data_IF_207006315670
#
_entry.id   IF_207006315670
#
_cell.length_a   1.000
_cell.length_b   1.000
_cell.length_c   1.000
_cell.angle_alpha   90.00
_cell.angle_beta   90.00
_cell.angle_gamma   90.00
#
_symmetry.space_group_name_H-M   'P 1'
#
loop_
_entity.id
_entity.type
_entity.pdbx_description
1 polymer ?
#
# COMPACT_ATOMS: atom_id res chain seq x y z
N UNK A 1 -14.86 -3.50 8.35
CA UNK A 1 -13.54 -3.66 7.24
C UNK A 1 -12.46 -3.33 7.62
N UNK A 2 -11.37 -4.61 6.84
CA UNK A 2 -9.66 -4.40 7.57
C UNK A 2 -9.10 -3.02 6.42
N UNK A 3 -8.36 -2.18 6.65
CA UNK A 3 -7.75 -1.39 6.23
C UNK A 3 -6.11 -1.68 6.27
N UNK A 4 -5.73 -1.79 5.48
CA UNK A 4 -4.07 -1.68 5.57
C UNK A 4 -3.39 -0.69 4.11
N UNK A 5 -2.49 -0.16 4.94
CA UNK A 5 -1.24 1.07 4.53
C UNK A 5 -0.11 0.38 4.28
N UNK A 6 0.40 0.43 2.76
CA UNK A 6 1.65 0.69 2.62
C UNK A 6 2.81 1.51 2.36
N UNK A 7 3.27 2.07 2.89
CA UNK A 7 4.31 2.76 2.64
C UNK A 7 5.81 2.34 2.08
N UNK A 8 5.89 2.94 0.97
CA UNK A 8 7.19 1.82 -0.01
C UNK A 8 8.31 3.18 -0.44
N UNK A 9 9.38 3.08 -0.03
CA UNK A 9 10.59 4.15 0.09
C UNK A 9 11.17 3.26 -1.31
N UNK A 10 11.42 3.74 -2.22
CA UNK A 10 12.59 3.57 -3.50
C UNK A 10 13.98 3.80 -3.26
N UNK A 11 14.29 3.18 -3.03
CA UNK A 11 16.02 3.31 -3.12
C UNK A 11 16.62 4.14 -4.09
N UNK A 12 16.25 3.79 -5.56
CA UNK A 12 17.31 4.20 -6.45
C UNK A 12 16.31 4.99 -6.88
N UNK A 13 16.39 6.56 -7.72
CA UNK A 13 15.39 6.69 -8.82
C UNK A 13 15.04 5.86 -10.30
N UNK A 14 16.47 5.20 -10.31
CA UNK A 14 15.86 4.59 -11.90
C UNK A 14 14.90 3.44 -11.54
N UNK A 15 14.57 2.90 -10.19
CA UNK A 15 13.50 2.10 -10.50
C UNK A 15 12.08 2.50 -9.85
N UNK A 16 12.11 3.91 -9.83
CA UNK A 16 10.81 4.51 -9.79
C UNK A 16 9.74 3.80 -11.10
N UNK A 17 10.25 4.20 -12.63
CA UNK A 17 9.39 3.81 -13.77
C UNK A 17 8.58 2.25 -13.63
N UNK A 18 9.74 1.15 -13.11
CA UNK A 18 9.49 0.06 -13.05
C UNK A 18 8.15 -0.43 -11.88
N UNK A 19 8.83 0.47 -11.10
CA UNK A 19 7.71 0.28 -9.43
C UNK A 19 6.25 1.12 -9.55
N UNK A 20 6.17 2.17 -10.47
CA UNK A 20 5.20 2.69 -11.12
C UNK A 20 4.59 2.02 -11.92
N UNK A 21 4.85 1.22 -12.77
CA UNK A 21 4.35 0.35 -13.64
C UNK A 21 3.52 -1.09 -13.12
N UNK A 22 4.29 -1.67 -12.39
CA UNK A 22 3.28 -2.60 -11.44
C UNK A 22 2.09 -2.21 -10.68
N UNK A 23 2.20 -0.78 -10.09
CA UNK A 23 1.34 -0.19 -9.31
C UNK A 23 0.22 0.23 -10.04
N UNK A 24 0.72 0.24 -11.48
CA UNK A 24 -0.78 0.82 -12.50
C UNK A 24 -1.16 -1.21 -13.32
N UNK A 25 -0.36 -1.60 -12.87
CA UNK A 25 -0.89 -3.17 -13.14
C UNK A 25 -1.47 -3.82 -12.05
N UNK A 26 -1.56 -3.29 -11.09
CA UNK A 26 -2.13 -3.78 -10.10
C UNK A 26 -3.52 -2.98 -9.65
N UNK A 27 -3.67 -2.04 -10.00
CA UNK A 27 -4.98 -1.25 -9.56
C UNK A 27 -6.29 -1.79 -10.85
N UNK A 28 -5.19 -2.08 -12.40
CA UNK A 28 -6.17 -2.24 -13.47
C UNK A 28 -7.02 -3.77 -13.06
N UNK A 29 -5.88 -4.87 -12.17
CA UNK A 29 -6.47 -5.88 -11.85
C UNK A 29 -7.23 -5.87 -10.18
N UNK A 30 -7.22 -4.97 -10.05
CA UNK A 30 -8.04 -4.44 -8.41
C UNK A 30 -9.46 -5.19 -8.52
N UNK A 31 -10.45 -4.57 -9.54
CA UNK A 31 -11.99 -4.89 -8.89
C UNK A 31 -11.90 -6.20 -9.39
N UNK A 32 -10.88 -7.50 -9.60
CA UNK A 32 -11.16 -8.86 -10.28
C UNK A 32 -10.30 -9.71 -8.63
N UNK A 33 -10.03 -8.81 -7.90
CA UNK A 33 -9.50 -9.66 -6.53
C UNK A 33 -10.93 -9.76 -5.55
N UNK A 34 -10.69 -10.49 -5.21
CA UNK A 34 -12.05 -11.01 -3.95
C UNK A 34 -11.79 -10.19 -2.77
N UNK A 35 -12.85 -9.64 -2.51
CA UNK A 35 -13.07 -8.88 -1.19
C UNK A 35 -12.45 -7.86 -0.78
N UNK A 36 -11.59 -7.15 -2.09
CA UNK A 36 -11.01 -5.51 -2.48
C UNK A 36 -12.21 -4.80 -2.44
N UNK A 37 -12.23 -3.87 -1.73
CA UNK A 37 -13.27 -2.54 -1.44
C UNK A 37 -12.77 -1.29 -1.98
N UNK A 38 -11.62 -1.30 -1.85
CA UNK A 38 -11.29 0.07 -2.22
C UNK A 38 -9.85 0.55 -2.14
N UNK A 39 -8.99 1.12 -3.09
CA UNK A 39 -7.42 1.21 -3.12
C UNK A 39 -7.58 2.72 -3.67
N UNK A 40 -6.43 3.41 -2.53
CA UNK A 40 -6.10 4.79 -3.16
C UNK A 40 -4.47 4.58 -3.26
N UNK A 41 -3.87 5.78 -3.97
CA UNK A 41 -2.93 5.39 -4.01
C UNK A 41 -1.92 6.96 -4.08
N UNK A 42 -1.17 7.24 -3.48
CA UNK A 42 -0.40 8.31 -4.03
C UNK A 42 1.12 8.31 -4.27
N UNK A 43 1.71 9.24 -4.85
CA UNK A 43 2.84 9.30 -5.25
C UNK A 43 3.90 10.26 -4.14
N UNK A 44 4.57 10.46 -3.87
CA UNK A 44 5.17 11.69 -3.45
C UNK A 44 7.12 11.37 -3.33
N UNK A 45 7.63 13.00 -3.51
CA UNK A 45 9.20 12.92 -3.20
C UNK A 45 8.79 13.03 -4.77
N UNK A 46 8.51 12.68 -5.55
CA UNK A 46 9.00 13.03 -6.97
C UNK A 46 8.69 11.29 -7.43
N UNK A 47 8.43 10.67 -6.98
CA UNK A 47 7.99 9.14 -6.94
C UNK A 47 8.50 8.13 -6.45
N UNK A 48 9.90 8.62 -5.79
CA UNK A 48 10.41 7.75 -4.76
C UNK A 48 9.51 7.22 -3.30
N UNK A 49 8.65 8.02 -3.02
CA UNK A 49 7.36 7.43 -2.25
C UNK A 49 6.49 7.01 -2.44
N UNK A 50 5.85 5.80 -1.95
CA UNK A 50 5.02 5.45 -2.89
C UNK A 50 3.80 4.75 -1.88
N UNK A 51 2.66 5.51 -1.44
CA UNK A 51 1.99 5.02 -0.07
C UNK A 51 0.66 4.13 -1.27
N UNK A 52 0.06 2.71 -0.91
CA UNK A 52 -1.49 2.83 -1.14
C UNK A 52 -2.38 2.42 -0.20
N UNK A 53 -3.28 3.02 0.07
CA UNK A 53 -4.27 2.33 0.89
C UNK A 53 -5.28 1.31 0.23
N UNK A 54 -5.42 0.38 0.84
CA UNK A 54 -6.36 -0.52 0.47
C UNK A 54 -7.04 -0.91 2.07
N UNK A 55 -8.60 -1.17 1.22
CA UNK A 55 -9.46 -1.57 2.00
C UNK A 55 -10.07 -2.52 1.65
N UNK A 56 -10.58 -3.96 2.64
CA UNK A 56 -10.78 -5.03 2.21
C UNK A 56 -12.20 -5.70 3.50
N UNK A 57 -12.83 -6.44 2.64
CA UNK A 57 -14.02 -7.10 3.22
C UNK A 57 -13.92 -7.41 4.84
N UNK A 58 -12.92 -8.07 4.58
CA UNK A 58 -12.14 -8.79 6.30
C UNK A 58 -10.70 -8.89 5.86
N UNK A 59 -9.76 -9.22 7.01
CA UNK A 59 -8.41 -9.75 7.25
C UNK A 59 -8.25 -10.68 6.40
N UNK A 60 -8.97 -11.58 6.89
CA UNK A 60 -9.04 -12.92 5.79
C UNK A 60 -8.85 -13.32 4.32
N UNK A 61 -9.70 -12.06 3.72
CA UNK A 61 -9.38 -11.56 2.43
C UNK A 61 -7.88 -11.19 1.90
N UNK A 62 -7.72 -9.77 2.90
CA UNK A 62 -6.19 -9.72 2.41
C UNK A 62 -4.94 -10.53 2.79
N UNK A 63 -5.24 -11.28 3.85
CA UNK A 63 -4.52 -12.65 3.67
C UNK A 63 -4.27 -13.59 2.63
N UNK A 64 -5.49 -13.76 1.81
CA UNK A 64 -6.01 -14.70 0.51
C UNK A 64 -4.91 -13.71 -0.29
N UNK A 65 -4.92 -12.50 -0.32
CA UNK A 65 -4.67 -11.78 -1.76
C UNK A 65 -2.56 -11.58 -1.53
N UNK A 66 -2.08 -11.70 -0.35
CA UNK A 66 -1.09 -11.80 0.03
C UNK A 66 -0.26 -12.83 0.09
N UNK A 67 -0.88 -14.34 -0.12
CA UNK A 67 -0.57 -15.29 -0.58
C UNK A 67 -0.71 -15.55 -1.51
N UNK A 68 -1.02 -15.14 -2.59
CA UNK A 68 -1.54 -15.17 -3.77
C UNK A 68 -0.05 -15.40 -4.83
N UNK A 69 -0.01 -16.17 -5.31
CA UNK A 69 1.08 -16.44 -6.54
C UNK A 69 1.95 -14.82 -6.68
N UNK A 70 1.38 -14.39 -7.27
CA UNK A 70 1.11 -12.85 -8.61
C UNK A 70 1.66 -11.86 -6.97
N UNK A 71 1.20 -11.61 -5.88
CA UNK A 71 1.75 -11.21 -4.89
C UNK A 71 3.03 -11.47 -4.54
N UNK A 72 3.15 -12.47 -4.16
CA UNK A 72 4.55 -13.14 -3.69
C UNK A 72 5.27 -13.09 -4.65
N UNK A 73 5.46 -13.22 -5.85
CA UNK A 73 6.28 -12.70 -7.16
C UNK A 73 6.77 -10.71 -6.52
N UNK A 74 5.44 -10.13 -6.68
CA UNK A 74 5.68 -8.52 -6.39
C UNK A 74 6.96 -8.22 -5.49
N UNK A 75 6.42 -9.45 -4.02
CA UNK A 75 7.28 -8.80 -2.92
C UNK A 75 8.89 -9.26 -3.40
N UNK A 76 8.76 -10.47 -3.79
CA UNK A 76 10.37 -10.73 -4.40
C UNK A 76 10.63 -9.77 -5.13
N UNK A 77 10.06 -9.92 -5.74
CA UNK A 77 11.10 -8.80 -7.24
C UNK A 77 11.33 -6.77 -6.73
N UNK A 78 10.33 -6.99 -5.71
CA UNK A 78 10.39 -5.59 -5.31
C UNK A 78 11.16 -5.65 -3.84
N UNK A 79 11.98 -6.40 -2.97
CA UNK A 79 12.42 -6.62 -2.04
C UNK A 79 13.98 -5.95 -1.49
N UNK A 80 14.32 -6.20 -2.87
CA UNK A 80 15.91 -5.19 -2.80
C UNK A 80 15.68 -3.69 -3.31
N UNK A 81 14.30 -3.07 -3.77
CA UNK A 81 14.60 -2.33 -4.49
C UNK A 81 13.87 -0.94 -3.63
N UNK A 82 13.66 -1.35 -2.44
CA UNK A 82 13.13 -0.47 -1.86
C UNK A 82 12.73 -0.75 -0.15
N UNK A 83 12.16 0.37 1.19
CA UNK A 83 12.10 -0.15 2.29
C UNK A 83 10.66 -0.01 2.21
N UNK A 84 9.91 -1.43 2.90
CA UNK A 84 8.64 -1.06 3.10
C UNK A 84 7.86 -1.14 4.45
N UNK A 85 6.67 0.35 4.74
CA UNK A 85 6.32 -0.09 6.04
C UNK A 85 4.75 -0.56 5.79
N UNK A 86 3.92 -1.21 6.84
CA UNK A 86 2.92 -1.71 6.75
C UNK A 86 2.25 -1.14 7.52
N UNK A 87 0.84 -0.70 7.85
CA UNK A 87 -0.05 -0.42 8.86
C UNK A 87 -1.39 -0.79 8.78
N UNK A 88 -2.21 -1.15 9.67
CA UNK A 88 -3.41 -2.01 9.63
C UNK A 88 -3.70 -1.76 10.48
N UNK A 89 -5.43 -1.36 10.13
CA UNK A 89 -6.99 -0.51 11.22
C UNK A 89 -8.11 -1.17 10.23
N UNK A 90 -9.09 -1.03 11.65
CA UNK A 90 -10.40 -1.33 11.35
C UNK A 90 -10.66 -0.09 11.16
N UNK A 91 -11.80 -0.49 10.12
CA UNK A 91 -13.33 0.89 9.74
C UNK A 91 -14.26 0.56 9.56
N UNK A 92 -15.10 1.01 10.42
CA UNK A 92 -17.21 0.52 10.46
C UNK A 92 -17.26 1.09 8.56
N UNK A 93 -16.94 1.60 7.93
CA UNK A 93 -18.13 2.13 7.01
C UNK A 93 -16.53 1.87 5.96
N UNK A 94 -17.20 2.00 4.64
CA UNK A 94 -16.11 2.56 3.70
C UNK A 94 -16.27 4.57 3.11
N UNK A 95 -15.57 4.83 3.82
CA UNK A 95 -15.86 5.98 3.72
C UNK A 95 -14.53 6.71 3.59
N UNK A 96 -13.93 7.59 2.02
CA UNK A 96 -12.89 7.96 1.60
C UNK A 96 -11.95 8.93 2.28
N UNK A 97 -12.70 10.03 2.59
CA UNK A 97 -12.45 10.80 3.68
C UNK A 97 -11.11 10.40 4.62
N UNK A 98 -12.61 9.85 5.30
CA UNK A 98 -12.19 9.36 6.70
C UNK A 98 -11.00 8.64 6.61
N UNK A 99 -11.10 7.59 5.81
CA UNK A 99 -9.62 6.38 6.09
C UNK A 99 -8.69 7.25 5.86
N UNK A 100 -8.65 8.17 4.50
CA UNK A 100 -7.88 8.89 4.04
C UNK A 100 -6.59 9.92 5.11
N UNK A 101 -7.92 10.53 6.05
CA UNK A 101 -6.79 11.37 6.87
C UNK A 101 -6.40 10.35 8.08
N UNK A 102 -7.34 9.14 8.30
CA UNK A 102 -6.43 8.32 9.53
C UNK A 102 -5.01 7.55 8.71
N UNK A 103 -5.00 7.44 7.19
CA UNK A 103 -4.05 7.37 6.62
C UNK A 103 -2.81 8.11 6.86
N UNK A 104 -3.12 9.53 6.89
CA UNK A 104 -2.55 10.70 6.89
C UNK A 104 -1.84 10.78 8.42
N UNK A 105 -2.68 10.35 9.22
CA UNK A 105 -2.57 10.59 11.07
C UNK A 105 -0.86 9.58 10.86
N UNK A 106 -1.45 8.20 10.55
CA UNK A 106 0.07 7.54 10.44
C UNK A 106 1.06 7.86 9.98
N UNK A 107 1.11 8.25 8.47
CA UNK A 107 2.23 8.89 8.07
C UNK A 107 2.82 9.72 8.31
N UNK A 108 2.12 10.79 9.15
CA UNK A 108 2.46 11.82 9.95
C UNK A 108 3.03 11.67 11.09
N UNK A 109 3.20 10.64 11.97
CA UNK A 109 3.28 9.84 12.96
C UNK A 109 4.86 9.11 12.33
N UNK A 110 5.00 8.88 11.48
CA UNK A 110 6.01 8.28 11.14
C UNK A 110 7.19 8.84 10.90
N UNK A 111 6.52 10.50 9.96
CA UNK A 111 8.02 11.45 9.65
C UNK A 111 8.46 11.91 10.86
N UNK A 112 6.99 12.35 11.98
CA UNK A 112 7.38 13.27 13.01
C UNK A 112 7.93 12.74 14.15
N UNK A 113 7.59 11.22 14.41
CA UNK A 113 7.42 10.59 16.02
C UNK A 113 8.27 9.27 15.58
N UNK A 114 8.65 9.12 14.69
CA UNK A 114 9.72 7.75 13.92
C UNK A 114 10.93 8.26 14.66
N UNK A 115 11.68 7.16 15.45
CA UNK A 115 13.02 7.62 16.04
C UNK A 115 13.93 7.06 14.60
N UNK A 116 13.60 7.62 13.58
CA UNK A 116 14.49 6.87 12.23
C UNK A 116 15.20 5.88 12.40
N UNK A 117 14.99 4.85 13.05
CA UNK A 117 16.00 3.71 13.15
C UNK A 117 15.47 2.64 12.74
#
# INVERSE_FOLDING_TARGET
MHVSMNDYLIHRRSDIPRVAREGLRFRRRWPEIEGALGLWVASLNGGRRQVSVSVWRSPEDLRRFVRSPRHLRIMRDFRSAGALYTSAWAAERLDRALIWSQATDRLQGRVDGVPHH
#
